data_IF_101405856402
#
_entry.id   IF_101405856402
#
_cell.length_a   1.000
_cell.length_b   1.000
_cell.length_c   1.000
_cell.angle_alpha   90.00
_cell.angle_beta   90.00
_cell.angle_gamma   90.00
#
_symmetry.space_group_name_H-M   'P 1'
#
loop_
_entity.id
_entity.type
_entity.pdbx_description
1 polymer ?
#
# COMPACT_ATOMS: atom_id res chain seq x y z
N UNK A 1 15.83 8.95 -1.77
CA UNK A 1 15.46 7.85 -0.22
C UNK A 1 14.09 7.28 -0.65
N UNK A 2 14.06 6.40 -0.12
CA UNK A 2 12.86 5.22 -0.82
C UNK A 2 11.77 5.33 0.42
N UNK A 3 10.51 6.19 -0.41
CA UNK A 3 9.35 6.62 -0.27
C UNK A 3 8.50 5.39 -0.28
N UNK A 4 7.68 5.25 1.16
CA UNK A 4 6.18 4.66 1.04
C UNK A 4 5.23 5.19 1.94
N UNK A 5 4.09 4.91 1.19
CA UNK A 5 2.78 5.62 1.72
C UNK A 5 1.80 4.75 2.53
N UNK A 6 1.02 4.96 3.26
CA UNK A 6 0.01 4.25 3.95
C UNK A 6 -0.96 4.42 4.23
N UNK A 7 -2.16 3.68 3.77
CA UNK A 7 -3.80 4.40 3.12
C UNK A 7 -4.26 3.62 4.42
N UNK A 8 -4.44 4.32 5.28
CA UNK A 8 -5.57 3.55 6.51
C UNK A 8 -6.07 4.66 7.13
N UNK A 9 -7.36 4.35 7.75
CA UNK A 9 -8.03 5.56 8.42
C UNK A 9 -8.03 4.89 10.16
N UNK A 10 -7.79 3.68 10.38
CA UNK A 10 -7.38 3.35 11.62
C UNK A 10 -5.98 3.68 12.19
N UNK A 11 -5.96 4.65 13.15
CA UNK A 11 -4.80 5.34 13.77
C UNK A 11 -3.97 4.10 14.35
N UNK A 12 -4.13 3.65 15.14
CA UNK A 12 -3.78 2.69 15.59
C UNK A 12 -2.91 1.29 14.66
N UNK A 13 -3.31 1.10 13.84
CA UNK A 13 -3.13 0.28 12.17
C UNK A 13 -1.86 1.24 11.56
N UNK A 14 -2.29 2.51 11.52
CA UNK A 14 -1.65 3.54 11.08
C UNK A 14 -0.30 3.52 11.83
N UNK A 15 -0.26 3.44 12.72
CA UNK A 15 1.48 3.42 13.93
C UNK A 15 1.98 2.52 13.63
N UNK A 16 1.39 1.28 13.34
CA UNK A 16 1.54 -0.15 13.11
C UNK A 16 2.65 -0.50 11.66
N UNK A 17 1.96 0.03 10.60
CA UNK A 17 2.36 0.16 9.68
C UNK A 17 3.60 0.97 9.37
N UNK A 18 3.52 1.94 9.31
CA UNK A 18 4.77 3.08 9.57
C UNK A 18 5.53 2.57 10.50
N UNK A 19 5.29 2.49 11.95
CA UNK A 19 6.99 1.51 12.50
C UNK A 19 7.26 0.66 11.69
N UNK A 20 6.52 -0.65 11.42
CA UNK A 20 7.26 -1.57 10.42
C UNK A 20 8.37 -0.72 8.65
N UNK A 21 7.36 -0.18 8.51
CA UNK A 21 8.09 0.17 7.16
C UNK A 21 9.52 1.55 7.19
N UNK A 22 8.88 2.30 8.59
CA UNK A 22 10.77 3.30 8.59
C UNK A 22 11.44 2.00 9.20
N UNK A 23 11.21 1.14 10.64
CA UNK A 23 11.98 -0.13 10.76
C UNK A 23 12.61 -0.56 9.16
N UNK A 24 12.15 -1.17 8.49
CA UNK A 24 12.73 -1.47 7.23
C UNK A 24 13.30 -0.22 5.75
N UNK A 25 13.36 1.00 6.49
CA UNK A 25 14.31 2.08 6.20
C UNK A 25 13.09 2.74 5.50
N UNK A 26 12.42 3.00 5.20
CA UNK A 26 11.18 4.05 3.95
C UNK A 26 11.28 5.19 4.80
N UNK A 27 10.70 6.36 4.05
CA UNK A 27 10.43 7.45 4.47
C UNK A 27 9.05 7.46 4.48
N UNK A 28 8.24 7.86 5.39
CA UNK A 28 6.67 7.14 5.61
C UNK A 28 5.82 8.35 5.24
N UNK A 29 5.04 8.13 4.30
CA UNK A 29 3.58 9.49 5.08
C UNK A 29 2.78 8.61 5.09
N UNK A 30 1.23 9.28 5.75
CA UNK A 30 0.15 8.43 6.08
C UNK A 30 -0.75 9.59 5.51
N UNK A 31 -1.92 8.60 4.88
CA UNK A 31 -3.60 8.87 4.39
C UNK A 31 -4.10 8.39 4.91
N UNK A 32 -5.32 9.38 5.79
CA UNK A 32 -6.30 8.56 6.19
C UNK A 32 -7.46 8.23 5.17
N UNK A 33 -7.65 8.60 3.95
CA UNK A 33 -8.46 8.07 3.36
C UNK A 33 -8.17 8.22 1.83
N UNK A 34 -8.57 7.83 0.96
CA UNK A 34 -8.21 7.59 -0.78
C UNK A 34 -8.20 8.70 -1.30
N UNK A 35 -9.07 10.16 -0.81
CA UNK A 35 -8.73 11.01 -1.65
C UNK A 35 -7.80 11.97 -1.09
N UNK A 36 -7.20 11.79 0.08
CA UNK A 36 -5.71 12.45 0.82
C UNK A 36 -4.22 11.14 -0.51
N UNK A 37 -5.03 9.76 -0.29
CA UNK A 37 -3.69 9.03 -0.90
C UNK A 37 -3.65 9.31 -2.20
N UNK A 38 -5.01 9.78 -2.85
CA UNK A 38 -4.52 10.30 -4.47
C UNK A 38 -3.85 11.52 -4.59
N UNK A 39 -4.59 12.49 -3.65
CA UNK A 39 -3.70 13.75 -3.78
C UNK A 39 -1.84 13.93 -3.48
N UNK A 40 -1.61 12.69 -2.46
CA UNK A 40 0.19 12.68 -2.17
C UNK A 40 0.10 12.02 -3.49
N UNK A 41 -0.13 11.43 -4.20
CA UNK A 41 0.62 10.57 -5.22
C UNK A 41 0.21 11.68 -6.42
N UNK A 42 -0.39 12.71 -6.63
CA UNK A 42 -0.28 13.45 -7.61
C UNK A 42 1.16 14.26 -7.47
N UNK A 43 1.64 14.64 -5.89
CA UNK A 43 2.29 15.52 -5.56
C UNK A 43 4.11 14.71 -5.71
N UNK A 44 3.91 13.69 -5.42
CA UNK A 44 5.14 12.69 -5.12
C UNK A 44 5.12 11.49 -5.29
N UNK A 45 6.15 10.70 -5.77
CA UNK A 45 6.73 9.34 -6.18
C UNK A 45 6.74 8.17 -4.96
N UNK A 46 6.09 7.27 -4.92
CA UNK A 46 6.02 6.30 -3.90
C UNK A 46 6.54 4.85 -4.30
N UNK A 47 7.43 3.88 -3.98
CA UNK A 47 7.81 3.04 -4.16
C UNK A 47 7.28 1.90 -3.86
N UNK A 48 6.39 1.70 -2.30
CA UNK A 48 5.21 1.04 -1.92
C UNK A 48 4.25 1.77 -1.43
N UNK A 49 3.27 1.21 -1.59
CA UNK A 49 2.04 1.64 -0.82
C UNK A 49 1.26 0.37 -0.09
N UNK A 50 0.79 0.81 1.17
CA UNK A 50 -0.07 -0.16 1.72
C UNK A 50 -1.29 0.53 1.98
N UNK A 51 -2.56 -0.31 1.36
CA UNK A 51 -3.71 0.27 0.98
C UNK A 51 -4.77 -0.79 2.00
N UNK A 52 -5.41 0.12 3.33
CA UNK A 52 -6.86 -1.03 3.62
C UNK A 52 -7.94 -0.77 2.78
N UNK A 53 -8.39 -1.78 2.40
CA UNK A 53 -9.75 -1.85 1.58
C UNK A 53 -11.21 -1.06 2.61
N UNK A 54 -11.28 -1.85 3.97
CA UNK A 54 -12.06 -1.23 5.07
C UNK A 54 -12.03 0.40 5.24
N UNK A 55 -12.34 1.28 4.68
CA UNK A 55 -12.16 2.68 4.62
C UNK A 55 -13.65 3.22 4.93
N UNK A 56 -14.21 3.61 5.32
CA UNK A 56 -15.84 4.67 5.31
C UNK A 56 -16.37 5.69 4.27
N UNK A 57 -15.53 6.41 4.00
CA UNK A 57 -15.72 7.22 3.15
C UNK A 57 -15.47 7.41 1.71
N UNK A 58 -14.31 6.78 0.76
CA UNK A 58 -13.88 5.94 -0.41
C UNK A 58 -12.83 4.97 -0.01
N UNK A 59 -13.75 3.85 -0.51
CA UNK A 59 -13.45 2.40 -0.28
C UNK A 59 -11.90 2.56 -0.88
N UNK A 60 -10.45 1.78 -0.64
CA UNK A 60 -9.23 1.34 -1.12
C UNK A 60 -9.68 0.84 -1.97
N UNK A 61 -10.64 -0.21 -2.54
CA UNK A 61 -11.06 -0.70 -4.42
C UNK A 61 -10.68 0.30 -4.87
N UNK A 62 -11.38 1.52 -4.68
CA UNK A 62 -11.27 2.29 -5.69
C UNK A 62 -10.21 3.38 -5.96
N UNK A 63 -9.53 3.28 -4.60
CA UNK A 63 -7.99 3.88 -5.05
C UNK A 63 -7.07 3.14 -5.95
N UNK A 64 -6.87 1.49 -5.18
CA UNK A 64 -6.53 0.62 -6.29
C UNK A 64 -6.94 0.37 -7.83
N UNK A 65 -7.87 0.84 -8.10
CA UNK A 65 -8.53 0.84 -9.56
C UNK A 65 -7.98 2.40 -10.40
N UNK A 66 -8.34 3.26 -9.46
CA UNK A 66 -7.68 4.98 -10.38
C UNK A 66 -6.37 4.65 -10.65
N UNK A 67 -5.65 4.46 -9.34
CA UNK A 67 -3.84 4.30 -9.70
C UNK A 67 -3.58 3.29 -10.95
N UNK A 68 -4.07 2.08 -11.01
CA UNK A 68 -3.68 0.97 -11.68
C UNK A 68 -4.06 1.85 -13.17
N UNK A 69 -5.16 2.34 -13.38
CA UNK A 69 -6.15 3.15 -14.95
C UNK A 69 -4.79 3.85 -15.00
N UNK A 70 -4.31 5.10 -14.50
CA UNK A 70 -3.52 6.04 -14.28
C UNK A 70 -2.58 5.50 -15.00
N UNK A 71 -2.12 4.13 -15.15
CA UNK A 71 -0.33 3.97 -16.08
C UNK A 71 0.85 4.76 -14.98
N UNK A 72 0.85 5.45 -14.51
CA UNK A 72 1.86 6.16 -13.64
C UNK A 72 2.40 5.58 -12.64
N UNK A 73 1.92 4.54 -11.95
CA UNK A 73 2.51 3.80 -10.34
C UNK A 73 2.59 2.35 -10.96
N UNK A 74 2.81 1.87 -12.10
CA UNK A 74 3.66 0.80 -12.64
C UNK A 74 4.24 0.02 -11.68
N UNK A 75 5.25 0.85 -11.38
CA UNK A 75 6.91 0.23 -10.39
C UNK A 75 6.27 0.81 -9.20
N UNK A 76 5.53 1.23 -8.70
CA UNK A 76 4.96 1.22 -7.40
C UNK A 76 4.58 -0.04 -6.75
N UNK A 77 4.79 -0.90 -5.56
CA UNK A 77 4.21 -1.75 -5.24
C UNK A 77 3.14 -1.51 -4.42
N UNK A 78 2.05 -2.47 -4.84
CA UNK A 78 0.92 -2.39 -3.88
C UNK A 78 0.52 -3.08 -2.90
N UNK A 79 0.36 -3.19 -1.55
CA UNK A 79 0.03 -4.24 -0.73
C UNK A 79 -1.24 -3.85 -0.30
N UNK A 80 -2.15 -4.75 -0.21
CA UNK A 80 -3.40 -4.67 0.33
C UNK A 80 -3.61 -5.17 1.52
N UNK A 81 -3.70 -4.24 2.62
CA UNK A 81 -3.81 -4.99 4.06
C UNK A 81 -5.24 -5.00 4.23
N UNK A 82 -5.98 -5.66 4.73
CA UNK A 82 -7.13 -6.12 5.23
C UNK A 82 -7.88 -6.60 6.12
N UNK A 83 -8.85 -6.32 6.58
CA UNK A 83 -9.28 -7.18 7.65
C UNK A 83 -10.33 -8.24 7.09
N UNK A 84 -11.01 -8.03 6.08
CA UNK A 84 -12.23 -8.86 5.69
C UNK A 84 -11.69 -9.47 4.36
N UNK A 85 -11.72 -10.72 4.08
CA UNK A 85 -11.17 -11.71 3.08
C UNK A 85 -12.12 -12.01 2.10
N UNK A 86 -13.62 -11.48 2.68
CA UNK A 86 -14.26 -11.78 1.41
C UNK A 86 -14.48 -10.36 0.33
N UNK A 87 -13.24 -9.84 0.92
CA UNK A 87 -12.90 -8.30 0.40
C UNK A 87 -11.65 -7.98 -0.68
N UNK A 88 -11.16 -9.49 -0.67
CA UNK A 88 -10.12 -10.07 -1.54
C UNK A 88 -10.89 -10.66 -2.67
N UNK A 89 -11.54 -10.19 -3.66
CA UNK A 89 -11.82 -10.31 -5.08
C UNK A 89 -10.91 -10.78 -5.64
N UNK A 90 -10.83 -11.38 -6.94
CA UNK A 90 -10.31 -11.91 -7.77
C UNK A 90 -9.80 -10.35 -8.69
N UNK A 91 -10.72 -9.48 -9.32
CA UNK A 91 -9.82 -7.86 -9.59
C UNK A 91 -9.10 -7.13 -8.70
N UNK A 92 -9.05 -7.97 -6.97
CA UNK A 92 -8.10 -7.16 -6.76
C UNK A 92 -6.47 -7.69 -6.16
N UNK A 93 -6.85 -9.39 -6.45
CA UNK A 93 -5.85 -10.10 -6.53
C UNK A 93 -5.09 -9.98 -7.53
N UNK A 94 -5.65 -9.53 -9.22
CA UNK A 94 -5.68 -8.55 -10.59
C UNK A 94 -4.45 -7.77 -10.50
N UNK A 95 -5.24 -6.90 -9.57
CA UNK A 95 -4.59 -5.34 -9.22
C UNK A 95 -3.58 -4.83 -8.06
N UNK A 96 -3.37 -5.37 -7.09
CA UNK A 96 -2.84 -5.36 -6.01
C UNK A 96 -1.35 -6.43 -6.46
N UNK A 97 0.19 -6.14 -6.10
CA UNK A 97 0.65 -7.08 -6.37
C UNK A 97 1.09 -7.84 -5.15
N UNK A 98 0.23 -7.50 -3.68
CA UNK A 98 0.12 -8.31 -2.49
C UNK A 98 -0.87 -8.15 -1.63
N UNK A 99 -1.56 -9.40 -1.17
CA UNK A 99 -2.57 -8.96 -0.37
C UNK A 99 -2.22 -9.46 1.17
N UNK A 100 -2.95 -9.02 2.40
CA UNK A 100 -2.06 -9.58 3.41
C UNK A 100 -3.64 -9.51 4.23
N UNK A 101 -3.67 -10.47 5.03
CA UNK A 101 -4.88 -9.87 6.10
C UNK A 101 -4.49 -9.62 7.48
N UNK A 102 -4.86 -8.69 8.16
CA UNK A 102 -5.18 -8.18 9.62
C UNK A 102 -5.94 -9.60 10.95
N UNK A 103 -4.73 -9.70 11.74
CA UNK A 103 -3.93 -8.82 12.16
C UNK A 103 -2.65 -8.78 11.96
N UNK A 104 -1.53 -7.71 11.64
CA UNK A 104 -0.20 -7.63 11.03
C UNK A 104 0.47 -7.49 12.34
N UNK A 105 1.77 -8.64 12.24
CA UNK A 105 2.74 -8.37 13.11
C UNK A 105 3.82 -7.19 13.04
N UNK A 106 4.50 -6.42 13.21
CA UNK A 106 5.62 -5.43 12.82
C UNK A 106 6.63 -5.85 12.00
N UNK A 107 7.09 -7.21 13.07
CA UNK A 107 8.70 -7.55 12.68
C UNK A 107 8.21 -8.14 11.10
N UNK A 108 7.34 -9.00 11.03
CA UNK A 108 6.88 -9.81 9.73
C UNK A 108 6.79 -8.56 8.49
N UNK A 109 5.81 -8.15 8.79
CA UNK A 109 5.58 -6.69 7.78
C UNK A 109 6.94 -5.88 7.72
N UNK A 110 7.83 -5.66 8.43
CA UNK A 110 9.53 -5.00 8.26
C UNK A 110 10.23 -5.97 7.26
N UNK A 111 10.13 -6.85 7.82
CA UNK A 111 11.39 -8.37 6.84
C UNK A 111 10.03 -8.10 5.57
N UNK A 112 9.30 -8.32 5.66
CA UNK A 112 8.42 -8.38 4.23
C UNK A 112 9.21 -7.02 3.21
N UNK A 113 8.93 -5.89 3.81
CA UNK A 113 8.89 -4.78 3.02
C UNK A 113 10.73 -4.48 3.15
N UNK A 114 11.77 -5.14 3.69
CA UNK A 114 12.55 -5.28 3.38
C UNK A 114 12.96 -6.28 2.36
N UNK A 115 12.67 -7.33 2.18
CA UNK A 115 13.02 -7.63 1.27
C UNK A 115 12.36 -6.96 -0.45
N UNK A 116 11.19 -6.29 -0.29
CA UNK A 116 10.55 -5.61 -1.45
C UNK A 116 11.98 -4.65 -1.48
N UNK A 117 12.57 -4.03 -1.00
CA UNK A 117 13.70 -3.05 -1.30
C UNK A 117 14.79 -3.33 -1.55
N UNK A 118 14.91 -4.45 -1.52
CA UNK A 118 16.15 -5.47 -1.94
C UNK A 118 15.86 -6.18 -3.48
N UNK A 119 14.60 -6.15 -3.69
CA UNK A 119 14.28 -6.80 -4.96
C UNK A 119 14.17 -5.14 -5.86
N UNK A 120 14.79 -5.64 -7.21
CA UNK A 120 14.32 -4.69 -8.37
C UNK A 120 13.39 -5.58 -8.79
N UNK A 121 12.03 -4.35 -9.20
CA UNK A 121 10.89 -5.33 -10.00
C UNK A 121 10.86 -4.77 -11.28
N UNK A 122 11.39 -6.09 -11.70
CA UNK A 122 11.40 -6.61 -13.02
C UNK A 122 10.33 -5.44 -14.20
N UNK A 123 11.01 -4.67 -14.76
CA UNK A 123 10.14 -3.65 -15.69
C UNK A 123 9.46 -4.61 -16.47
N UNK A 124 8.27 -4.82 -16.46
CA UNK A 124 7.15 -5.30 -17.29
C UNK A 124 7.07 -4.56 -18.89
N UNK A 125 7.89 -4.60 -19.54
CA UNK A 125 8.15 -4.63 -20.92
C UNK A 125 6.94 -5.03 -21.45
N UNK A 126 5.66 -4.29 -21.62
CA UNK A 126 4.72 -4.73 -22.39
C UNK A 126 5.02 -4.22 -24.08
#
# INVERSE_FOLDING_TARGET
MTRALVVEDTPAFQTIIRMALEYAGFDVEVACNGAEALARLREQTFHIMFLDLNMPTMSGATVLKVIRQMGSYEQMYIVVVTANSHMNSSEIEELADFVMLKPLDVEDLALFAQRLLKTTRPVSIH
#
